data_IF_254691778610
#
_entry.id   IF_254691778610
#
_cell.length_a   1.000
_cell.length_b   1.000
_cell.length_c   1.000
_cell.angle_alpha   90.00
_cell.angle_beta   90.00
_cell.angle_gamma   90.00
#
_symmetry.space_group_name_H-M   'P 1'
#
loop_
_entity.id
_entity.type
_entity.pdbx_description
1 polymer ?
#
# COMPACT_ATOMS: atom_id res chain seq x y z
N UNK A 1 -26.68 -0.23 -20.18
CA UNK A 1 -25.33 -0.32 -19.58
C UNK A 1 -25.42 0.57 -18.50
N UNK A 2 -25.65 0.59 -16.87
CA UNK A 2 -25.22 1.40 -16.26
C UNK A 2 -23.87 2.06 -15.85
N UNK A 3 -23.16 2.29 -16.06
CA UNK A 3 -21.88 3.01 -15.46
C UNK A 3 -22.01 3.77 -14.00
N UNK A 4 -22.05 3.08 -12.39
CA UNK A 4 -21.91 3.64 -11.03
C UNK A 4 -20.66 3.94 -11.75
N UNK A 5 -20.95 5.56 -11.27
CA UNK A 5 -19.63 6.66 -11.12
C UNK A 5 -20.03 6.80 -9.52
N UNK A 6 -19.28 5.89 -8.86
CA UNK A 6 -18.95 5.69 -7.53
C UNK A 6 -17.86 5.44 -7.24
N UNK A 7 -17.03 6.17 -6.42
CA UNK A 7 -15.65 5.96 -5.86
C UNK A 7 -15.90 4.59 -5.14
N UNK A 8 -15.07 3.77 -5.26
CA UNK A 8 -15.23 2.35 -4.69
C UNK A 8 -13.61 2.27 -3.36
N UNK A 9 -14.21 1.88 -2.46
CA UNK A 9 -12.92 2.02 -1.36
C UNK A 9 -12.79 0.61 -0.79
N UNK A 10 -11.02 0.28 -1.20
CA UNK A 10 -10.36 -0.71 -0.88
C UNK A 10 -9.82 -0.48 0.43
N UNK A 11 -10.21 -1.28 1.25
CA UNK A 11 -9.30 -1.67 2.82
C UNK A 11 -8.37 -2.92 2.75
N UNK A 12 -6.90 -2.20 3.28
CA UNK A 12 -6.22 -3.53 3.07
C UNK A 12 -5.51 -3.67 4.66
N UNK A 13 -5.57 -4.63 5.40
CA UNK A 13 -4.56 -4.46 6.64
C UNK A 13 -3.14 -4.91 6.63
N UNK A 14 -2.22 -4.57 7.62
CA UNK A 14 -1.22 -6.01 7.56
C UNK A 14 -0.85 -5.47 9.32
N UNK A 15 -0.51 -6.52 9.81
CA UNK A 15 -0.18 -6.34 11.64
C UNK A 15 1.27 -7.15 11.65
N UNK A 16 2.10 -6.61 12.29
CA UNK A 16 3.36 -6.42 12.43
C UNK A 16 3.74 -5.60 13.40
N UNK A 17 5.36 -5.65 14.19
CA UNK A 17 5.82 -4.47 15.12
C UNK A 17 6.31 -3.74 14.40
N UNK A 18 5.73 -3.00 13.91
CA UNK A 18 6.15 -1.70 12.79
C UNK A 18 6.97 -0.72 13.88
N UNK A 19 7.01 -0.18 14.95
CA UNK A 19 7.75 0.20 15.47
C UNK A 19 9.31 0.21 16.49
N UNK A 20 9.20 -1.43 15.92
CA UNK A 20 9.99 -2.28 16.68
C UNK A 20 10.06 -2.22 18.58
N UNK A 21 8.97 -2.19 18.99
CA UNK A 21 8.49 -2.11 20.01
C UNK A 21 8.09 -3.14 21.59
N UNK A 22 7.87 -4.52 20.25
CA UNK A 22 7.63 -5.56 20.60
C UNK A 22 6.49 -6.16 20.94
N UNK A 23 5.36 -5.01 20.57
CA UNK A 23 3.98 -4.99 20.30
C UNK A 23 3.37 -4.77 19.06
N UNK A 24 2.24 -6.07 18.82
CA UNK A 24 2.19 -6.16 17.58
C UNK A 24 1.50 -4.96 17.24
N UNK A 25 1.72 -3.85 15.65
CA UNK A 25 1.05 -2.91 15.69
C UNK A 25 -0.13 -3.26 14.37
N UNK A 26 -1.50 -2.60 14.25
CA UNK A 26 -1.99 -2.63 13.01
C UNK A 26 -1.64 -1.78 12.34
N UNK A 27 -1.41 -1.70 10.71
CA UNK A 27 -1.78 -0.53 9.97
C UNK A 27 -2.79 -0.51 9.15
N UNK A 28 -3.73 0.23 8.66
CA UNK A 28 -5.09 -0.42 7.85
C UNK A 28 -5.23 1.14 6.46
N UNK A 29 -4.69 0.61 5.50
CA UNK A 29 -4.21 1.46 4.20
C UNK A 29 -6.06 1.27 3.30
N UNK A 30 -6.22 2.39 3.06
CA UNK A 30 -7.81 2.78 2.32
C UNK A 30 -7.41 3.01 1.23
N UNK A 31 -7.65 2.64 -0.03
CA UNK A 31 -7.11 3.06 -1.57
C UNK A 31 -9.07 3.41 -1.58
N UNK A 32 -9.18 4.66 -2.52
CA UNK A 32 -10.10 5.32 -3.04
C UNK A 32 -9.70 4.88 -4.79
N UNK A 33 -10.75 4.74 -5.51
CA UNK A 33 -10.75 4.75 -6.85
C UNK A 33 -12.01 4.52 -7.51
N UNK A 34 -11.97 5.66 -8.66
CA UNK A 34 -13.33 6.65 -9.19
C UNK A 34 -13.52 5.17 -10.44
N UNK A 35 -12.96 4.11 -11.21
CA UNK A 35 -13.07 3.42 -11.59
C UNK A 35 -13.30 2.02 -11.54
N UNK A 36 -14.43 1.18 -12.03
CA UNK A 36 -15.08 -0.02 -11.58
C UNK A 36 -14.39 -1.25 -11.90
N UNK A 37 -13.80 -1.39 -10.84
CA UNK A 37 -13.03 -2.83 -10.81
C UNK A 37 -12.60 -2.89 -9.51
N UNK A 38 -13.08 -4.13 -8.51
CA UNK A 38 -12.26 -4.54 -7.61
C UNK A 38 -10.82 -3.92 -7.29
N UNK A 39 -10.46 -2.75 -7.04
CA UNK A 39 -9.29 -2.75 -6.04
C UNK A 39 -8.74 -3.41 -5.50
N UNK A 40 -7.73 -4.35 -5.53
CA UNK A 40 -7.16 -5.32 -4.17
C UNK A 40 -5.76 -4.56 -3.81
N UNK A 41 -5.28 -3.56 -3.09
CA UNK A 41 -4.29 -3.24 -2.50
C UNK A 41 -3.39 -4.33 -1.95
N UNK A 42 -2.47 -4.73 -1.63
CA UNK A 42 -1.20 -5.45 -0.88
C UNK A 42 -0.46 -4.97 -0.55
N UNK A 43 -0.14 -4.67 1.06
CA UNK A 43 0.82 -3.46 1.53
C UNK A 43 1.85 -4.56 2.07
N UNK A 44 3.07 -4.00 1.75
CA UNK A 44 4.41 -5.10 2.98
C UNK A 44 5.34 -4.07 3.55
N UNK A 45 5.35 -4.46 4.40
CA UNK A 45 6.56 -3.13 5.37
C UNK A 45 7.49 -3.67 5.64
N UNK A 46 8.64 -3.12 5.32
CA UNK A 46 9.72 -3.48 5.83
C UNK A 46 10.97 -2.01 5.95
N UNK A 47 12.35 -2.54 6.16
CA UNK A 47 13.23 -1.64 5.84
C UNK A 47 14.18 -2.01 4.30
N UNK A 48 13.43 -0.85 3.47
CA UNK A 48 13.66 -1.59 2.10
C UNK A 48 15.02 -1.00 1.60
N UNK A 49 15.28 -0.02 2.53
CA UNK A 49 16.51 0.65 1.74
C UNK A 49 17.68 0.85 2.66
N UNK A 50 17.56 0.06 4.01
CA UNK A 50 18.55 -0.06 5.65
C UNK A 50 18.83 1.37 6.00
N UNK A 51 18.00 2.15 5.77
CA UNK A 51 17.95 3.30 6.84
C UNK A 51 17.20 3.08 8.06
N UNK A 52 17.09 2.25 8.55
CA UNK A 52 16.34 1.62 9.88
C UNK A 52 14.87 2.49 10.17
N UNK A 53 14.37 3.18 9.23
CA UNK A 53 13.09 3.54 9.14
C UNK A 53 11.99 2.02 8.38
N UNK A 54 10.93 2.19 8.62
CA UNK A 54 9.88 1.33 8.07
C UNK A 54 9.53 1.83 6.93
N UNK A 55 9.21 1.70 5.87
CA UNK A 55 9.12 1.77 4.34
C UNK A 55 8.21 0.72 4.62
N UNK A 56 7.14 1.53 3.23
CA UNK A 56 5.85 0.72 2.22
C UNK A 56 5.79 0.50 1.45
N UNK A 57 5.52 -0.93 1.12
CA UNK A 57 5.05 -0.79 -0.76
C UNK A 57 3.94 -1.64 -0.60
N UNK A 58 3.03 -0.97 -1.60
CA UNK A 58 1.72 -0.83 -1.84
C UNK A 58 1.58 -1.22 -3.16
N UNK A 59 1.20 -2.75 -4.01
CA UNK A 59 0.46 -2.86 -4.85
C UNK A 59 -0.84 -2.50 -5.23
N UNK A 60 -1.35 -1.80 -5.95
CA UNK A 60 -2.56 -1.23 -6.41
C UNK A 60 -2.72 -1.85 -7.77
N UNK A 61 -3.60 -2.86 -7.41
CA UNK A 61 -4.73 -3.94 -8.34
C UNK A 61 -5.04 -2.54 -9.63
N UNK A 62 -5.43 -1.86 -8.68
CA UNK A 62 -6.44 -1.08 -9.95
C UNK A 62 -5.80 0.03 -11.13
N UNK A 63 -4.59 0.49 -10.19
CA UNK A 63 -3.73 1.11 -11.19
C UNK A 63 -2.54 0.76 -11.70
N UNK A 64 -3.02 -1.26 -12.00
CA UNK A 64 -1.63 -1.74 -12.33
C UNK A 64 -0.40 -1.30 -12.17
N UNK A 65 -0.53 -0.91 -10.75
CA UNK A 65 1.11 -0.55 -10.31
C UNK A 65 1.64 -1.10 -8.69
N UNK A 66 2.76 -1.08 -8.72
CA UNK A 66 3.47 -0.99 -7.07
C UNK A 66 3.89 0.54 -7.18
N UNK A 67 3.69 0.82 -5.74
CA UNK A 67 4.25 2.24 -5.29
C UNK A 67 4.87 1.98 -3.79
N UNK A 68 6.35 2.73 -3.74
CA UNK A 68 7.28 2.27 -2.55
C UNK A 68 7.14 3.67 -2.38
N UNK A 69 6.83 3.31 -0.71
CA UNK A 69 6.56 4.37 -0.03
C UNK A 69 8.42 4.75 0.71
N UNK A 70 8.71 5.47 1.47
CA UNK A 70 10.16 5.57 2.34
C UNK A 70 9.59 5.95 3.77
N UNK A 71 9.23 6.03 4.57
CA UNK A 71 9.12 6.10 5.68
C UNK A 71 10.00 7.07 6.59
N UNK A 72 9.52 7.73 7.24
CA UNK A 72 10.54 9.68 8.13
C UNK A 72 10.68 8.85 9.03
N UNK A 73 11.94 9.72 9.85
CA UNK A 73 11.91 9.93 11.62
C UNK A 73 10.45 10.64 12.46
N UNK A 74 9.81 11.31 11.52
CA UNK A 74 8.04 11.72 11.68
C UNK A 74 7.04 11.25 11.84
N UNK A 75 7.44 9.85 11.08
CA UNK A 75 6.27 8.96 11.11
C UNK A 75 5.26 9.23 9.75
N UNK A 76 5.67 10.47 8.78
CA UNK A 76 5.36 10.62 7.45
C UNK A 76 6.17 9.43 6.77
N UNK A 77 5.39 9.83 5.07
CA UNK A 77 6.11 8.93 4.64
C UNK A 77 5.49 9.55 3.10
N UNK A 78 7.09 9.01 1.77
CA UNK A 78 7.24 9.86 0.68
C UNK A 78 6.99 8.64 -0.54
N UNK A 79 5.97 8.77 -1.75
CA UNK A 79 6.53 8.22 -2.34
C UNK A 79 7.67 8.34 -3.17
N UNK A 80 8.93 7.30 -3.14
CA UNK A 80 9.74 7.39 -3.97
C UNK A 80 9.51 7.04 -5.43
N UNK A 81 9.15 5.87 -5.24
CA UNK A 81 9.06 5.30 -6.79
C UNK A 81 8.02 4.51 -7.32
N UNK A 82 7.04 4.84 -8.37
CA UNK A 82 5.88 4.05 -8.81
C UNK A 82 6.01 3.39 -9.82
N UNK A 83 5.94 2.11 -9.75
CA UNK A 83 6.29 0.93 -10.31
C UNK A 83 5.74 0.31 -11.22
N UNK A 84 5.20 0.22 -12.91
CA UNK A 84 3.99 -0.58 -13.38
C UNK A 84 4.28 -2.04 -13.61
N UNK A 85 2.99 -2.63 -12.79
CA UNK A 85 3.12 -3.55 -13.12
C UNK A 85 2.26 -4.40 -14.43
N UNK A 86 2.22 -5.71 -14.82
CA UNK A 86 1.30 -6.21 -15.09
C UNK A 86 -0.01 -6.17 -14.69
N UNK A 87 -0.91 -6.80 -15.33
CA UNK A 87 -2.34 -6.50 -15.22
C UNK A 87 -2.70 -6.92 -13.14
N UNK A 88 -3.19 -6.43 -12.78
CA UNK A 88 -4.33 -6.77 -11.18
C UNK A 88 -2.15 -7.65 -10.16
N UNK A 89 -1.81 -6.83 -10.21
CA UNK A 89 -0.59 -7.22 -9.15
C UNK A 89 -0.89 -7.55 -7.55
N UNK A 90 -1.22 -8.19 -7.40
CA UNK A 90 -2.65 -8.99 -6.36
C UNK A 90 -1.41 -9.20 -4.80
N UNK A 91 -0.34 -9.21 -4.83
CA UNK A 91 0.80 -9.64 -3.41
C UNK A 91 1.98 -9.09 -3.63
N UNK A 92 2.36 -8.36 -2.64
CA UNK A 92 3.44 -7.94 -1.97
C UNK A 92 3.24 -8.81 -0.64
N UNK A 93 5.06 -8.87 -0.30
CA UNK A 93 5.75 -9.85 0.85
C UNK A 93 7.04 -8.99 0.76
#
# INVERSE_FOLDING_TARGET
MIYTTGSFSSTSAAVGDFNKDSISDTVVVSTLSDTLCIVRSSVAMDDFNNDRLIDIVVANTGANNVAVLLGHKDGSFTIEATYRTGLDPYYVA
#
